data_IF_038136268282
#
_entry.id   IF_038136268282
#
_cell.length_a   1.000
_cell.length_b   1.000
_cell.length_c   1.000
_cell.angle_alpha   90.00
_cell.angle_beta   90.00
_cell.angle_gamma   90.00
#
_symmetry.space_group_name_H-M   'P 1'
#
loop_
_entity.id
_entity.type
_entity.pdbx_description
1 polymer ?
#
# COMPACT_ATOMS: atom_id res chain seq x y z
N UNK A 1 -19.11 93.51 -44.00
CA UNK A 1 -19.92 92.48 -43.25
C UNK A 1 -18.61 91.87 -42.47
N UNK A 2 -18.58 92.60 -41.33
CA UNK A 2 -19.30 92.37 -40.11
C UNK A 2 -19.25 90.84 -39.78
N UNK A 3 -18.70 90.31 -38.80
CA UNK A 3 -18.51 90.24 -37.53
C UNK A 3 -17.27 89.82 -36.96
N UNK A 4 -17.20 90.34 -35.73
CA UNK A 4 -16.22 89.87 -34.76
C UNK A 4 -16.68 89.60 -33.31
N UNK A 5 -16.22 89.45 -32.57
CA UNK A 5 -16.31 89.16 -30.91
C UNK A 5 -17.03 87.77 -30.56
N UNK A 6 -16.33 86.83 -29.81
CA UNK A 6 -16.08 87.08 -28.02
C UNK A 6 -15.37 85.80 -27.47
N UNK A 7 -14.37 85.77 -27.16
CA UNK A 7 -13.79 85.00 -25.72
C UNK A 7 -14.55 84.90 -24.71
N UNK A 8 -15.32 83.46 -24.38
CA UNK A 8 -15.43 83.01 -22.58
C UNK A 8 -14.98 81.59 -22.18
N UNK A 9 -13.89 82.05 -21.01
CA UNK A 9 -13.74 81.32 -20.59
C UNK A 9 -14.85 80.10 -19.95
N UNK A 10 -13.90 79.09 -19.41
CA UNK A 10 -13.69 78.36 -18.51
C UNK A 10 -14.89 76.84 -18.36
N UNK A 11 -14.75 75.56 -18.80
CA UNK A 11 -14.97 74.53 -17.55
C UNK A 11 -14.11 73.08 -18.08
N UNK A 12 -13.94 72.41 -17.33
CA UNK A 12 -13.17 71.50 -16.87
C UNK A 12 -13.27 69.22 -17.85
N UNK A 13 -12.01 69.04 -17.61
CA UNK A 13 -11.85 67.59 -17.54
C UNK A 13 -12.23 66.75 -18.44
N UNK A 14 -11.29 66.78 -19.26
CA UNK A 14 -11.87 64.94 -20.43
C UNK A 14 -11.07 63.92 -19.80
N UNK A 15 -11.56 63.06 -19.33
CA UNK A 15 -11.34 61.77 -18.51
C UNK A 15 -10.31 60.80 -18.54
N UNK A 16 -9.31 60.76 -17.40
CA UNK A 16 -8.19 59.95 -18.07
C UNK A 16 -8.42 58.35 -17.63
N UNK A 17 -10.04 58.33 -17.19
CA UNK A 17 -10.24 56.89 -16.55
C UNK A 17 -10.74 55.70 -17.66
N UNK A 18 -11.31 55.95 -18.71
CA UNK A 18 -11.70 54.97 -19.79
C UNK A 18 -10.88 54.35 -20.59
N UNK A 19 -9.53 55.44 -20.81
CA UNK A 19 -7.96 54.59 -21.23
C UNK A 19 -7.82 53.30 -20.28
N UNK A 20 -7.62 53.59 -19.29
CA UNK A 20 -6.80 52.36 -18.58
C UNK A 20 -7.82 51.07 -18.46
N UNK A 21 -9.03 51.35 -18.22
CA UNK A 21 -10.17 49.93 -17.95
C UNK A 21 -9.88 49.37 -19.57
N UNK A 22 -9.49 50.03 -20.56
CA UNK A 22 -9.67 48.96 -21.73
C UNK A 22 -8.16 48.71 -21.88
N UNK A 23 -7.00 48.47 -21.54
CA UNK A 23 -6.06 48.09 -21.57
C UNK A 23 -5.79 47.19 -20.61
N UNK A 24 -6.70 47.45 -18.62
CA UNK A 24 -6.42 46.16 -18.20
C UNK A 24 -7.14 44.66 -18.34
N UNK A 25 -8.32 44.80 -19.29
CA UNK A 25 -9.23 44.04 -19.34
C UNK A 25 -8.82 43.28 -20.78
N UNK A 26 -7.80 43.88 -21.92
CA UNK A 26 -6.80 43.15 -22.25
C UNK A 26 -5.89 42.24 -22.29
N UNK A 27 -4.89 42.71 -21.10
CA UNK A 27 -4.50 42.16 -20.39
C UNK A 27 -4.52 40.53 -19.36
N UNK A 28 -5.57 40.73 -18.97
CA UNK A 28 -6.69 39.56 -18.22
C UNK A 28 -7.02 38.23 -19.33
N UNK A 29 -7.09 38.96 -20.64
CA UNK A 29 -8.03 37.55 -21.74
C UNK A 29 -6.27 37.11 -22.03
N UNK A 30 -5.38 37.35 -22.37
CA UNK A 30 -3.72 37.43 -22.59
C UNK A 30 -3.23 36.47 -21.81
N UNK A 31 -3.37 36.57 -19.87
CA UNK A 31 -3.21 35.61 -19.23
C UNK A 31 -3.80 34.36 -18.82
N UNK A 32 -5.11 34.33 -19.31
CA UNK A 32 -6.04 33.16 -19.09
C UNK A 32 -5.98 32.39 -20.39
N UNK A 33 -5.44 32.89 -21.66
CA UNK A 33 -5.17 32.10 -22.77
C UNK A 33 -3.60 31.20 -22.45
N UNK A 34 -2.75 32.30 -22.18
CA UNK A 34 -0.96 32.13 -21.58
C UNK A 34 -1.33 30.56 -20.36
N UNK A 35 -2.70 30.92 -19.64
CA UNK A 35 -2.83 29.80 -18.62
C UNK A 35 -3.47 28.81 -19.06
N UNK A 36 -3.99 28.88 -20.26
CA UNK A 36 -5.01 27.93 -20.50
C UNK A 36 -3.79 26.72 -21.75
N UNK A 37 -3.52 27.50 -22.45
CA UNK A 37 -2.25 26.98 -23.35
C UNK A 37 -1.12 25.92 -22.87
N UNK A 38 -0.77 27.10 -21.02
CA UNK A 38 0.58 25.71 -20.53
C UNK A 38 -0.55 24.61 -19.72
N UNK A 39 -1.40 24.91 -19.68
CA UNK A 39 -2.46 23.64 -18.98
C UNK A 39 -2.72 22.50 -19.84
N UNK A 40 -2.90 22.77 -21.09
CA UNK A 40 -3.02 21.55 -22.45
C UNK A 40 -1.39 21.43 -22.68
N UNK A 41 -0.48 21.75 -22.47
CA UNK A 41 0.19 21.50 -22.58
C UNK A 41 0.94 20.19 -21.23
N UNK A 42 1.27 20.99 -20.07
CA UNK A 42 1.26 20.46 -19.01
C UNK A 42 0.45 18.55 -18.84
N UNK A 43 -1.16 18.70 -19.28
CA UNK A 43 -1.73 17.62 -19.19
C UNK A 43 -1.00 16.89 -20.38
N UNK A 44 -0.09 16.90 -21.50
CA UNK A 44 0.22 15.93 -22.71
C UNK A 44 1.68 15.73 -21.88
N UNK A 45 2.17 16.15 -21.49
CA UNK A 45 3.30 16.15 -20.99
C UNK A 45 3.85 15.39 -19.31
N UNK A 46 1.86 15.47 -18.36
CA UNK A 46 2.25 14.62 -17.29
C UNK A 46 1.56 13.12 -18.14
N UNK A 47 1.20 12.94 -19.01
CA UNK A 47 0.46 11.80 -19.36
C UNK A 47 1.30 10.71 -19.95
N UNK A 48 2.56 11.22 -20.24
CA UNK A 48 3.77 10.59 -21.21
C UNK A 48 4.70 10.24 -20.18
N UNK A 49 4.17 10.67 -18.66
CA UNK A 49 5.54 9.81 -17.82
C UNK A 49 5.05 9.41 -16.76
N UNK A 50 3.26 8.75 -17.34
CA UNK A 50 2.64 8.06 -16.47
C UNK A 50 2.07 7.29 -16.56
N UNK A 51 2.21 6.94 -18.41
CA UNK A 51 1.60 5.77 -19.25
C UNK A 51 2.33 4.49 -18.52
N UNK A 52 1.80 4.01 -17.73
CA UNK A 52 1.96 2.19 -17.04
C UNK A 52 1.40 1.53 -18.22
N UNK A 53 0.64 2.31 -19.49
CA UNK A 53 0.54 0.99 -20.66
C UNK A 53 0.74 2.11 -21.87
N UNK A 54 1.44 1.44 -22.56
CA UNK A 54 2.02 1.79 -24.10
C UNK A 54 1.08 2.22 -24.97
N UNK A 55 -0.47 2.34 -24.70
CA UNK A 55 -1.12 1.78 -25.26
C UNK A 55 -1.92 3.42 -25.53
N UNK A 56 -2.20 3.59 -26.89
CA UNK A 56 -3.01 5.27 -27.45
C UNK A 56 -4.54 5.15 -26.53
N UNK A 57 -4.74 6.22 -25.99
CA UNK A 57 -5.81 6.89 -25.13
C UNK A 57 -7.17 6.04 -25.90
N UNK A 58 -7.12 5.66 -27.30
CA UNK A 58 -8.46 5.42 -27.99
C UNK A 58 -8.03 4.17 -27.67
N UNK A 59 -7.27 3.35 -27.89
CA UNK A 59 -7.13 1.87 -28.14
C UNK A 59 -7.38 1.28 -26.26
N UNK A 60 -7.32 2.07 -25.44
CA UNK A 60 -7.61 1.86 -24.01
C UNK A 60 -8.66 2.03 -23.71
N UNK A 61 -9.50 3.08 -24.14
CA UNK A 61 -11.34 2.82 -24.07
C UNK A 61 -11.55 2.07 -24.84
N UNK A 62 -11.10 1.36 -25.98
CA UNK A 62 -11.74 0.25 -26.81
C UNK A 62 -11.55 -0.86 -25.68
N UNK A 63 -10.47 -1.25 -24.91
CA UNK A 63 -10.06 -2.28 -24.08
C UNK A 63 -10.88 -2.34 -23.02
N UNK A 64 -11.11 -1.19 -22.44
CA UNK A 64 -11.56 -0.79 -21.12
C UNK A 64 -13.51 -1.04 -21.30
N UNK A 65 -13.84 -0.90 -22.51
CA UNK A 65 -15.04 -1.15 -23.33
C UNK A 65 -15.65 -2.59 -23.34
N UNK A 66 -14.41 -3.08 -24.01
CA UNK A 66 -14.62 -4.95 -24.24
C UNK A 66 -14.51 -5.45 -22.75
N UNK A 67 -13.68 -5.01 -21.60
CA UNK A 67 -13.39 -5.62 -20.25
C UNK A 67 -14.54 -4.97 -19.71
N UNK A 68 -15.71 -4.05 -19.91
CA UNK A 68 -16.65 -3.53 -19.18
C UNK A 68 -16.31 -2.67 -17.60
N UNK A 69 -14.76 -3.08 -17.47
CA UNK A 69 -14.40 -2.51 -16.71
C UNK A 69 -12.81 -1.74 -16.70
N UNK A 70 -12.59 -0.61 -15.84
CA UNK A 70 -11.07 -0.26 -16.03
C UNK A 70 -10.00 -1.16 -15.92
N UNK A 71 -9.26 -1.04 -16.33
CA UNK A 71 -8.20 -2.21 -16.96
C UNK A 71 -7.19 -1.81 -16.03
N UNK A 72 -6.89 -2.71 -15.01
CA UNK A 72 -5.88 -3.29 -14.30
C UNK A 72 -4.91 -4.01 -14.60
N UNK A 73 -3.35 -3.19 -14.34
CA UNK A 73 -2.19 -3.36 -14.85
C UNK A 73 -1.30 -4.23 -13.77
N UNK A 74 -1.65 -5.54 -14.53
CA UNK A 74 -0.39 -6.82 -13.62
C UNK A 74 0.94 -6.36 -14.08
N UNK A 75 1.15 -5.62 -15.11
CA UNK A 75 2.79 -5.82 -15.22
C UNK A 75 3.02 -4.89 -14.28
N UNK A 76 4.64 -5.08 -14.10
CA UNK A 76 5.44 -4.83 -13.40
C UNK A 76 6.42 -3.62 -13.86
N UNK A 77 5.74 -2.55 -13.62
CA UNK A 77 6.74 -1.11 -13.72
C UNK A 77 7.61 -0.77 -13.03
N UNK A 78 8.86 -0.06 -13.39
CA UNK A 78 9.81 0.09 -12.59
C UNK A 78 9.52 1.21 -11.61
N UNK A 79 8.87 2.01 -11.60
CA UNK A 79 8.36 3.02 -10.44
C UNK A 79 7.34 2.53 -9.36
N UNK A 80 6.81 1.21 -9.81
CA UNK A 80 6.08 0.45 -8.69
C UNK A 80 6.85 -1.06 -8.15
N UNK A 81 8.41 -0.89 -8.84
CA UNK A 81 9.29 -1.44 -8.62
C UNK A 81 10.41 -1.54 -7.42
N UNK A 82 10.94 -1.90 -6.61
CA UNK A 82 11.92 -1.75 -5.86
C UNK A 82 13.38 -1.33 -6.65
N UNK A 83 14.03 -0.78 -6.64
CA UNK A 83 15.44 -0.32 -7.39
C UNK A 83 16.05 -1.70 -7.34
N UNK A 84 17.11 -2.13 -8.69
CA UNK A 84 17.73 -3.00 -8.54
C UNK A 84 18.84 -3.13 -7.50
N UNK A 85 19.37 -1.73 -7.22
CA UNK A 85 20.47 -1.96 -6.41
C UNK A 85 20.21 -1.26 -5.24
N UNK A 86 19.84 -1.99 -3.83
CA UNK A 86 19.45 -2.08 -2.44
C UNK A 86 20.49 -1.12 -1.71
N UNK A 87 20.31 -0.05 -0.80
CA UNK A 87 21.69 0.04 0.22
C UNK A 87 21.87 -0.87 1.23
N UNK A 88 23.02 -1.21 1.87
CA UNK A 88 23.26 -2.05 2.47
C UNK A 88 22.87 -2.08 4.18
N UNK A 89 21.75 -3.61 4.16
CA UNK A 89 20.77 -3.73 5.64
C UNK A 89 22.13 -3.38 6.39
N UNK A 90 20.91 -2.89 7.60
CA UNK A 90 21.29 -3.41 9.02
C UNK A 90 20.53 -3.80 9.56
N UNK A 91 20.71 -5.68 10.16
CA UNK A 91 20.01 -6.38 10.77
C UNK A 91 19.76 -6.71 11.75
N UNK A 92 18.89 -6.60 12.80
CA UNK A 92 18.83 -7.40 14.09
C UNK A 92 19.36 -7.88 14.41
N UNK A 93 20.06 -8.50 16.04
CA UNK A 93 21.18 -9.25 16.09
C UNK A 93 19.98 -10.69 16.49
N UNK A 94 20.34 -11.91 16.76
CA UNK A 94 19.40 -12.95 16.58
C UNK A 94 19.42 -13.17 18.02
N UNK A 95 18.18 -13.96 18.70
CA UNK A 95 18.04 -14.20 20.35
C UNK A 95 19.40 -14.62 21.35
N UNK A 96 20.36 -15.44 20.33
CA UNK A 96 21.50 -16.21 20.52
C UNK A 96 22.57 -15.08 20.71
N UNK A 97 22.53 -14.21 20.61
CA UNK A 97 23.28 -12.99 20.32
C UNK A 97 23.90 -12.80 21.80
N UNK A 98 24.04 -13.16 22.26
CA UNK A 98 24.26 -12.89 24.13
C UNK A 98 25.30 -12.86 24.55
N UNK A 99 26.21 -12.32 24.83
CA UNK A 99 27.73 -11.95 25.84
C UNK A 99 27.85 -13.05 27.03
N UNK A 100 26.83 -13.27 27.72
CA UNK A 100 26.95 -14.06 28.87
C UNK A 100 25.56 -14.77 29.29
N UNK A 101 25.47 -16.22 30.08
CA UNK A 101 24.13 -16.83 30.27
C UNK A 101 23.73 -17.12 28.83
N UNK A 102 24.66 -17.54 27.98
CA UNK A 102 23.93 -18.26 26.57
C UNK A 102 24.76 -19.19 26.40
N UNK A 103 24.99 -19.97 26.97
CA UNK A 103 25.70 -21.59 26.72
C UNK A 103 24.96 -22.50 25.90
N UNK A 104 25.49 -23.16 24.37
CA UNK A 104 24.79 -24.15 23.86
C UNK A 104 24.44 -25.05 24.27
N UNK A 105 24.41 -25.65 24.93
CA UNK A 105 23.89 -27.24 25.64
C UNK A 105 22.74 -26.84 26.08
N UNK A 106 22.29 -25.00 26.91
CA UNK A 106 20.82 -24.47 27.32
C UNK A 106 20.08 -25.29 26.15
N UNK A 107 20.22 -24.85 24.80
CA UNK A 107 19.47 -24.12 23.60
C UNK A 107 19.31 -25.41 22.36
N UNK A 108 20.30 -26.39 22.73
CA UNK A 108 20.18 -27.41 21.78
C UNK A 108 19.16 -28.59 21.98
N UNK A 109 18.39 -28.33 21.30
CA UNK A 109 17.19 -29.20 20.74
C UNK A 109 17.47 -30.83 20.36
N UNK A 110 17.99 -30.35 19.71
CA UNK A 110 18.41 -31.57 18.72
C UNK A 110 18.85 -32.76 19.37
N UNK A 111 19.50 -32.44 21.06
CA UNK A 111 19.80 -33.35 22.09
C UNK A 111 18.51 -33.95 23.13
N UNK A 112 17.96 -32.77 22.60
CA UNK A 112 16.25 -32.85 23.66
C UNK A 112 15.43 -33.99 22.85
N UNK A 113 15.93 -34.48 21.47
CA UNK A 113 15.17 -35.64 21.09
C UNK A 113 15.38 -36.51 21.61
N UNK A 114 14.30 -37.52 22.55
CA UNK A 114 14.50 -38.99 22.50
C UNK A 114 14.12 -39.36 21.83
N UNK A 115 13.80 -40.86 22.07
CA UNK A 115 13.22 -41.68 21.16
C UNK A 115 11.88 -41.90 21.69
N UNK A 116 10.83 -42.05 20.69
CA UNK A 116 9.63 -42.00 21.06
C UNK A 116 8.86 -43.27 21.97
N UNK A 117 8.53 -42.79 22.75
CA UNK A 117 7.96 -43.87 23.99
C UNK A 117 7.13 -45.03 23.44
N UNK A 118 7.20 -45.73 23.79
CA UNK A 118 6.77 -47.16 23.11
C UNK A 118 5.54 -48.07 24.30
N UNK A 119 4.62 -47.29 23.78
CA UNK A 119 3.47 -47.74 24.38
C UNK A 119 2.72 -48.91 24.71
N UNK A 120 3.58 -50.10 23.42
CA UNK A 120 3.08 -50.99 23.59
C UNK A 120 4.05 -51.80 22.69
N UNK A 121 4.89 -53.20 23.30
CA UNK A 121 5.84 -53.80 22.33
C UNK A 121 5.64 -55.26 22.56
N UNK A 122 5.43 -55.93 21.29
CA UNK A 122 4.68 -57.13 21.25
C UNK A 122 5.86 -58.00 21.68
N UNK A 123 6.73 -57.89 22.27
CA UNK A 123 7.93 -59.18 22.88
C UNK A 123 7.20 -59.94 24.03
N UNK A 124 8.25 -60.28 24.94
CA UNK A 124 7.66 -60.37 26.15
C UNK A 124 7.97 -59.31 27.16
N UNK A 125 6.82 -59.08 28.06
CA UNK A 125 6.98 -57.82 28.98
C UNK A 125 7.64 -58.32 29.95
N UNK A 126 8.62 -57.22 30.14
CA UNK A 126 9.36 -57.12 31.45
C UNK A 126 8.23 -57.11 32.68
N UNK A 127 7.80 -57.63 33.85
CA UNK A 127 7.24 -57.80 34.81
C UNK A 127 7.76 -56.33 35.41
N UNK A 128 7.33 -54.98 35.68
CA UNK A 128 7.67 -54.61 36.94
C UNK A 128 7.86 -54.83 38.35
N UNK A 129 9.06 -55.48 38.66
CA UNK A 129 9.29 -55.70 39.81
C UNK A 129 8.32 -55.22 41.01
N UNK A 130 7.13 -55.58 41.82
CA UNK A 130 6.47 -55.71 43.04
C UNK A 130 5.55 -54.34 43.18
N UNK A 131 4.14 -54.84 43.29
CA UNK A 131 2.49 -54.51 44.05
C UNK A 131 2.66 -52.92 43.32
N UNK A 132 1.99 -52.99 42.58
CA UNK A 132 1.31 -51.37 42.79
C UNK A 132 -0.42 -51.75 41.97
N UNK A 133 -1.30 -52.03 43.33
CA UNK A 133 -2.83 -52.29 43.08
C UNK A 133 -3.24 -51.15 41.37
N UNK A 134 -3.34 -51.58 40.77
CA UNK A 134 -4.16 -50.75 39.55
C UNK A 134 -5.09 -50.36 40.17
N UNK A 135 -5.44 -48.67 40.49
CA UNK A 135 -6.84 -48.38 41.14
C UNK A 135 -7.96 -48.77 39.83
N UNK A 136 -8.97 -49.45 39.96
CA UNK A 136 -9.63 -49.95 38.89
C UNK A 136 -10.94 -48.68 38.63
N UNK A 137 -10.31 -47.71 37.46
CA UNK A 137 -10.38 -46.91 37.20
C UNK A 137 -11.81 -47.44 35.90
N UNK A 138 -12.93 -46.78 35.75
CA UNK A 138 -13.60 -47.13 34.72
C UNK A 138 -13.19 -47.55 33.54
N UNK A 139 -13.30 -48.33 32.24
CA UNK A 139 -12.88 -47.96 31.27
C UNK A 139 -13.37 -47.22 30.28
N UNK A 140 -13.29 -45.87 29.95
CA UNK A 140 -13.57 -45.33 28.98
C UNK A 140 -13.56 -45.65 27.43
N UNK A 141 -14.35 -46.37 26.64
CA UNK A 141 -14.08 -47.07 25.58
C UNK A 141 -14.19 -46.23 24.83
N UNK A 142 -13.75 -44.85 24.80
CA UNK A 142 -14.50 -43.82 22.99
C UNK A 142 -12.94 -42.67 23.89
N UNK A 143 -11.38 -42.98 23.74
CA UNK A 143 -10.68 -42.08 23.44
C UNK A 143 -10.69 -41.36 21.70
N UNK A 144 -10.93 -40.63 21.87
CA UNK A 144 -10.92 -40.09 20.43
C UNK A 144 -9.27 -38.96 20.74
N UNK A 145 -8.48 -39.36 19.74
CA UNK A 145 -7.14 -37.91 19.80
C UNK A 145 -7.93 -36.71 19.59
N UNK A 146 -7.57 -35.61 20.28
CA UNK A 146 -7.70 -34.06 20.17
C UNK A 146 -8.87 -34.24 20.52
N UNK A 147 -9.21 -32.37 20.29
CA UNK A 147 -10.70 -31.78 21.03
C UNK A 147 -11.16 -31.60 19.75
N UNK A 148 -12.68 -31.80 19.62
CA UNK A 148 -13.60 -31.14 18.46
C UNK A 148 -13.55 -30.11 18.13
N UNK A 149 -13.05 -28.62 17.56
CA UNK A 149 -13.04 -27.40 17.26
C UNK A 149 -14.34 -27.37 16.85
N UNK A 150 -15.06 -26.66 17.08
CA UNK A 150 -16.25 -25.43 16.50
C UNK A 150 -15.56 -24.14 16.50
N UNK A 151 -15.23 -23.99 14.93
CA UNK A 151 -14.95 -22.86 14.44
C UNK A 151 -15.82 -21.71 14.56
N UNK A 152 -17.05 -22.26 14.77
CA UNK A 152 -18.76 -21.39 14.40
C UNK A 152 -19.26 -20.82 15.67
N UNK A 153 -18.70 -21.45 16.64
CA UNK A 153 -19.35 -21.39 18.24
C UNK A 153 -19.52 -20.11 18.33
N UNK A 154 -20.53 -19.60 18.90
CA UNK A 154 -20.57 -18.41 19.34
C UNK A 154 -19.63 -18.10 20.95
N UNK A 155 -19.19 -17.27 20.57
CA UNK A 155 -18.26 -17.05 22.06
C UNK A 155 -18.99 -16.10 23.19
N UNK A 156 -19.42 -17.04 24.07
CA UNK A 156 -19.69 -16.10 25.02
C UNK A 156 -18.96 -15.65 26.25
N UNK A 157 -18.75 -13.85 25.74
CA UNK A 157 -18.10 -13.35 26.51
C UNK A 157 -18.84 -12.64 27.85
#
# INVERSE_FOLDING_TARGET
>A
MKGKIKLLHDCASFNFIELKVTVDLAWDDLTTLIKAANLSSLSYVEMASRARTRLTPFMARIRDFFLMRKYNNAQRYEDLSSKRTQPPPNLPPGVAHKMSGNYYYTRDVRRECSPPTELFSAGPKQITGGESQAPTRPLITDFTPGFKHNWDAEIKR
#
